data_IF_298878146581
#
_entry.id   IF_298878146581
#
_cell.length_a   1.000
_cell.length_b   1.000
_cell.length_c   1.000
_cell.angle_alpha   90.00
_cell.angle_beta   90.00
_cell.angle_gamma   90.00
#
_symmetry.space_group_name_H-M   'P 1'
#
loop_
_entity.id
_entity.type
_entity.pdbx_description
1 polymer ?
#
# COMPACT_ATOMS: atom_id res chain seq x y z
N UNK A 1 -26.17 -53.84 -36.61
CA UNK A 1 -26.81 -53.01 -36.33
C UNK A 1 -26.87 -52.14 -34.91
N UNK A 2 -25.40 -51.94 -34.38
CA UNK A 2 -25.42 -50.25 -34.32
C UNK A 2 -26.59 -49.59 -33.71
N UNK A 3 -26.49 -48.60 -32.93
CA UNK A 3 -26.88 -47.40 -32.34
C UNK A 3 -25.93 -47.12 -31.05
N UNK A 4 -24.93 -45.96 -31.42
CA UNK A 4 -24.67 -45.27 -30.08
C UNK A 4 -25.00 -44.71 -29.72
N UNK A 5 -25.42 -44.54 -28.57
CA UNK A 5 -25.73 -43.43 -27.93
C UNK A 5 -25.29 -42.69 -26.82
N UNK A 6 -24.35 -41.22 -27.81
CA UNK A 6 -23.77 -40.29 -27.01
C UNK A 6 -23.74 -39.27 -25.94
N UNK A 7 -23.02 -38.98 -25.29
CA UNK A 7 -22.59 -37.18 -24.63
C UNK A 7 -23.36 -37.82 -23.24
N UNK A 8 -23.05 -37.65 -22.09
CA UNK A 8 -23.41 -36.70 -21.10
C UNK A 8 -21.67 -36.25 -20.88
N UNK A 9 -21.89 -35.13 -21.48
CA UNK A 9 -20.37 -34.33 -21.17
C UNK A 9 -20.36 -33.86 -19.19
N UNK A 10 -18.93 -34.46 -18.95
CA UNK A 10 -18.61 -33.88 -17.92
C UNK A 10 -18.68 -32.77 -18.05
N UNK A 11 -19.32 -31.97 -16.69
CA UNK A 11 -19.10 -30.66 -16.75
C UNK A 11 -17.71 -30.26 -16.28
N UNK A 12 -16.82 -29.52 -17.51
CA UNK A 12 -15.39 -29.22 -17.43
C UNK A 12 -15.72 -27.73 -16.68
N UNK A 13 -15.59 -27.48 -15.04
CA UNK A 13 -15.93 -26.43 -14.24
C UNK A 13 -14.18 -25.83 -14.97
N UNK A 14 -14.04 -25.05 -15.58
CA UNK A 14 -13.24 -24.15 -15.70
C UNK A 14 -13.35 -22.90 -14.62
N UNK A 15 -12.48 -23.59 -14.05
CA UNK A 15 -12.44 -22.44 -12.94
C UNK A 15 -11.46 -21.21 -13.80
N UNK A 16 -12.03 -20.12 -13.64
CA UNK A 16 -11.71 -19.12 -14.79
C UNK A 16 -10.56 -18.40 -13.78
N UNK A 17 -9.19 -18.55 -14.90
CA UNK A 17 -8.05 -17.92 -14.34
C UNK A 17 -8.03 -16.49 -13.62
N UNK A 18 -7.89 -16.78 -12.52
CA UNK A 18 -8.30 -15.76 -11.74
C UNK A 18 -6.97 -14.58 -12.75
N UNK A 19 -7.75 -13.35 -12.74
CA UNK A 19 -7.46 -12.03 -13.72
C UNK A 19 -6.62 -11.48 -12.55
N UNK A 20 -6.20 -11.74 -11.55
CA UNK A 20 -5.28 -11.70 -10.97
C UNK A 20 -3.54 -12.40 -11.13
N UNK A 21 -3.01 -11.45 -11.26
CA UNK A 21 -0.95 -11.65 -11.39
C UNK A 21 -0.68 -11.95 -10.07
N UNK A 22 -0.07 -13.15 -9.78
CA UNK A 22 0.77 -13.67 -8.62
C UNK A 22 1.90 -12.48 -8.64
N UNK A 23 2.20 -11.62 -7.92
CA UNK A 23 3.18 -10.35 -7.57
C UNK A 23 4.17 -10.93 -6.98
N UNK A 24 4.07 -12.29 -6.30
CA UNK A 24 5.80 -12.33 -5.75
C UNK A 24 6.72 -12.53 -6.80
N UNK A 25 6.64 -13.56 -8.03
CA UNK A 25 7.62 -13.35 -8.92
C UNK A 25 8.41 -11.99 -9.28
N UNK A 26 7.31 -10.83 -9.19
CA UNK A 26 7.89 -9.56 -9.89
C UNK A 26 8.14 -8.58 -8.84
N UNK A 27 8.40 -8.85 -7.56
CA UNK A 27 8.64 -8.09 -6.66
C UNK A 27 9.20 -8.58 -5.73
N UNK A 28 10.08 -8.32 -4.90
CA UNK A 28 10.90 -8.14 -3.49
C UNK A 28 10.39 -7.75 -2.24
N UNK A 29 10.81 -8.19 -1.19
CA UNK A 29 10.86 -7.82 0.20
C UNK A 29 12.08 -7.57 0.72
N UNK A 30 12.18 -5.80 1.29
CA UNK A 30 13.47 -5.38 1.47
C UNK A 30 12.98 -5.09 3.07
N UNK A 31 14.31 -4.77 3.54
CA UNK A 31 13.96 -4.08 5.05
C UNK A 31 14.03 -5.63 6.26
N UNK A 32 12.95 -5.18 7.20
CA UNK A 32 12.29 -6.00 8.03
C UNK A 32 11.08 -6.66 7.70
N UNK A 33 11.16 -6.72 6.26
CA UNK A 33 9.57 -7.21 5.42
C UNK A 33 9.77 -8.78 5.59
N UNK A 34 9.11 -9.50 5.96
CA UNK A 34 9.14 -11.08 5.85
C UNK A 34 7.77 -11.78 5.10
N UNK A 35 7.76 -12.39 4.45
CA UNK A 35 6.64 -13.41 3.78
C UNK A 35 6.52 -14.53 4.29
N UNK A 36 5.15 -14.97 4.83
CA UNK A 36 4.86 -16.14 5.17
C UNK A 36 3.94 -16.96 4.13
N UNK A 37 4.62 -17.99 3.46
CA UNK A 37 4.12 -18.59 2.20
C UNK A 37 2.82 -19.83 3.14
N UNK A 38 3.06 -20.17 3.97
CA UNK A 38 1.54 -20.86 4.68
C UNK A 38 0.34 -19.98 4.74
N UNK A 39 0.46 -18.36 5.27
CA UNK A 39 -0.62 -17.44 5.22
C UNK A 39 -0.78 -16.71 4.14
N UNK A 40 -0.05 -16.76 3.16
CA UNK A 40 0.73 -15.62 2.01
C UNK A 40 0.37 -14.43 2.53
N UNK A 41 0.70 -13.97 4.01
CA UNK A 41 1.03 -12.40 3.92
C UNK A 41 2.58 -12.26 4.07
N UNK A 42 2.77 -11.26 3.92
CA UNK A 42 3.65 -10.20 3.83
C UNK A 42 3.48 -8.96 5.14
N UNK A 43 4.49 -9.39 6.22
CA UNK A 43 4.32 -8.84 7.20
C UNK A 43 5.56 -7.74 6.96
N UNK A 44 5.42 -5.97 7.09
CA UNK A 44 6.29 -5.12 6.72
C UNK A 44 7.13 -5.09 7.50
N UNK A 45 6.36 -4.91 9.01
CA UNK A 45 6.68 -4.85 10.16
C UNK A 45 6.61 -5.58 11.55
N UNK A 46 7.15 -5.78 12.04
CA UNK A 46 6.82 -6.44 13.40
C UNK A 46 6.16 -5.43 14.69
N UNK A 47 5.41 -5.29 15.32
CA UNK A 47 4.78 -4.49 16.57
C UNK A 47 6.14 -4.83 17.19
N UNK A 48 7.49 -4.16 16.67
CA UNK A 48 9.08 -4.14 17.30
C UNK A 48 9.38 -2.37 16.92
N UNK A 49 9.74 -1.70 17.88
CA UNK A 49 10.08 -0.09 17.45
C UNK A 49 11.07 -0.14 16.75
N UNK A 50 11.10 0.98 15.92
CA UNK A 50 12.02 1.26 14.57
C UNK A 50 12.05 0.28 13.71
N UNK A 51 11.50 -0.47 12.85
CA UNK A 51 11.14 -1.25 11.53
C UNK A 51 11.11 -0.26 10.18
N UNK A 52 11.48 -1.20 9.26
CA UNK A 52 10.99 -0.71 8.34
C UNK A 52 11.11 -1.59 7.44
N UNK A 53 10.39 -2.06 6.64
CA UNK A 53 10.24 -2.93 5.54
C UNK A 53 9.28 -2.52 4.55
N UNK A 54 9.69 -3.13 3.38
CA UNK A 54 8.98 -2.51 2.25
C UNK A 54 9.09 -3.99 1.03
N UNK A 55 8.18 -3.53 0.21
CA UNK A 55 7.91 -4.66 -1.29
C UNK A 55 7.86 -3.47 -2.50
N UNK A 56 9.21 -4.34 -3.14
CA UNK A 56 9.73 -3.06 -4.34
C UNK A 56 9.77 -4.14 -5.76
N UNK A 57 9.38 -3.62 -6.80
CA UNK A 57 9.51 -3.92 -7.77
C UNK A 57 10.81 -4.58 -8.35
N UNK A 58 10.84 -5.42 -9.08
CA UNK A 58 12.03 -6.99 -9.39
C UNK A 58 12.06 -6.06 -11.04
N UNK A 59 10.91 -5.35 -11.51
CA UNK A 59 10.41 -5.20 -13.10
C UNK A 59 9.58 -3.97 -13.08
N UNK A 60 9.81 -3.36 -14.28
CA UNK A 60 8.40 -2.02 -14.44
C UNK A 60 7.78 -2.42 -14.86
N UNK A 61 6.82 -1.74 -14.19
CA UNK A 61 5.00 -1.82 -14.95
C UNK A 61 5.13 -1.05 -15.79
N UNK A 62 4.51 -1.22 -17.38
CA UNK A 62 3.68 -0.35 -18.29
C UNK A 62 2.45 0.01 -17.60
N UNK A 63 2.41 1.32 -17.31
CA UNK A 63 1.35 2.25 -16.84
C UNK A 63 0.70 2.66 -17.85
N UNK A 64 1.49 2.29 -18.85
CA UNK A 64 -0.32 2.79 -20.35
C UNK A 64 -1.40 1.91 -20.36
N UNK A 65 -1.12 0.95 -19.92
CA UNK A 65 -2.37 0.31 -20.15
C UNK A 65 -3.21 0.19 -18.16
N UNK A 66 -4.55 0.32 -18.46
CA UNK A 66 -5.40 0.30 -17.72
C UNK A 66 -4.91 -1.42 -16.07
N UNK A 67 -4.93 -0.74 -15.25
CA UNK A 67 -4.77 -2.44 -14.12
C UNK A 67 -5.42 -1.86 -13.11
N UNK A 68 -6.21 -2.66 -12.20
CA UNK A 68 -6.52 -2.79 -10.62
C UNK A 68 -5.48 -3.51 -9.37
N UNK A 69 -4.58 -2.88 -8.62
CA UNK A 69 -4.20 -2.68 -7.44
C UNK A 69 -5.19 -3.72 -6.81
N UNK A 70 -4.70 -4.43 -5.89
CA UNK A 70 -5.90 -5.27 -4.82
C UNK A 70 -5.04 -5.70 -3.74
N UNK A 71 -4.74 -5.15 -2.46
CA UNK A 71 -4.29 -5.68 -1.34
C UNK A 71 -5.46 -5.17 0.09
N UNK A 72 -5.40 -6.49 0.65
CA UNK A 72 -6.26 -6.75 2.10
C UNK A 72 -4.67 -6.40 3.07
N UNK A 73 -4.93 -4.65 3.43
CA UNK A 73 -4.39 -3.74 4.07
C UNK A 73 -4.45 -4.64 5.77
N UNK A 74 -3.57 -4.37 6.81
CA UNK A 74 -3.55 -4.46 7.98
C UNK A 74 -2.42 -3.30 8.98
N UNK A 75 -3.50 -2.74 9.27
CA UNK A 75 -2.48 -0.96 10.00
C UNK A 75 -1.95 -1.52 11.28
N UNK A 76 -2.29 -2.83 11.68
CA UNK A 76 -2.01 -3.08 13.21
C UNK A 76 -3.24 -2.97 14.51
N UNK A 77 -2.96 -3.37 15.61
CA UNK A 77 -3.93 -3.70 16.47
C UNK A 77 -3.77 -2.50 17.68
N UNK A 78 -3.09 -1.34 17.69
CA UNK A 78 -2.82 -0.57 18.74
C UNK A 78 -3.17 0.67 17.96
N UNK A 79 -4.16 1.38 18.86
CA UNK A 79 -4.81 2.89 18.25
C UNK A 79 -3.69 4.17 17.97
N UNK A 80 -2.53 4.07 18.75
CA UNK A 80 -1.34 4.74 18.17
C UNK A 80 -0.53 4.38 17.64
N UNK A 81 -0.44 3.33 17.64
CA UNK A 81 0.16 2.40 16.28
C UNK A 81 1.26 3.32 15.14
N UNK A 82 2.47 2.94 14.43
CA UNK A 82 2.52 4.14 13.58
C UNK A 82 3.97 3.63 12.87
N UNK A 83 4.14 3.45 11.87
CA UNK A 83 4.11 5.17 10.89
C UNK A 83 2.57 5.33 10.00
N UNK A 84 2.78 3.61 9.02
CA UNK A 84 1.37 3.82 8.34
C UNK A 84 2.35 2.69 7.36
N UNK A 85 1.23 2.54 5.81
CA UNK A 85 1.81 2.00 4.98
C UNK A 85 1.33 2.66 3.86
N UNK A 86 2.52 3.08 2.91
CA UNK A 86 2.04 3.19 1.39
C UNK A 86 2.51 2.35 -0.10
N UNK A 87 1.32 2.71 -0.85
CA UNK A 87 1.58 1.98 -2.35
C UNK A 87 2.39 3.43 -3.20
N UNK A 88 3.52 2.88 -3.98
CA UNK A 88 3.48 4.16 -5.11
C UNK A 88 4.10 3.58 -6.02
N UNK A 89 3.79 4.20 -7.23
CA UNK A 89 4.13 4.17 -8.70
C UNK A 89 5.34 4.98 -8.69
N UNK A 90 6.22 4.94 -9.38
CA UNK A 90 7.23 5.66 -9.47
C UNK A 90 8.41 5.90 -10.82
N UNK A 91 8.94 6.95 -10.94
CA UNK A 91 9.65 6.44 -12.09
C UNK A 91 11.10 6.41 -11.88
N UNK A 92 11.61 6.02 -10.95
CA UNK A 92 13.17 6.00 -10.29
C UNK A 92 13.40 4.16 -10.51
N UNK A 93 14.67 3.72 -10.06
CA UNK A 93 15.25 2.81 -10.54
C UNK A 93 14.42 1.79 -9.82
N UNK A 94 14.51 0.22 -10.54
CA UNK A 94 13.81 -0.70 -9.99
C UNK A 94 14.58 -1.22 -8.78
N UNK A 95 13.82 -1.79 -7.63
CA UNK A 95 13.85 -1.60 -6.61
C UNK A 95 14.20 -0.66 -5.27
N UNK A 96 13.91 0.07 -5.54
CA UNK A 96 13.81 1.85 -5.14
C UNK A 96 12.79 1.75 -3.75
N UNK A 97 13.29 1.61 -2.61
CA UNK A 97 13.09 1.79 -1.20
C UNK A 97 12.75 3.48 -0.62
N UNK A 98 11.74 4.38 -0.50
CA UNK A 98 11.79 5.37 0.09
C UNK A 98 12.09 5.89 1.45
N UNK A 99 12.10 7.01 1.74
CA UNK A 99 12.41 7.22 3.39
C UNK A 99 11.34 6.18 4.45
N UNK A 100 12.06 6.19 5.52
CA UNK A 100 11.20 5.27 6.63
C UNK A 100 10.44 6.08 7.44
N UNK A 101 9.54 6.08 8.83
CA UNK A 101 9.04 6.57 9.11
C UNK A 101 8.11 7.59 8.66
N UNK A 102 7.29 9.08 8.35
CA UNK A 102 6.37 9.45 7.87
C UNK A 102 6.73 9.54 6.21
N UNK A 103 7.64 9.15 5.74
CA UNK A 103 8.39 9.04 4.26
C UNK A 103 7.64 7.23 3.80
N UNK A 104 7.00 6.95 4.91
CA UNK A 104 6.07 5.76 4.28
C UNK A 104 6.99 4.62 3.64
N UNK A 105 7.76 5.04 3.49
CA UNK A 105 8.87 4.24 1.98
C UNK A 105 8.83 4.71 0.89
N UNK A 106 8.06 5.85 0.15
CA UNK A 106 7.33 6.01 -0.60
C UNK A 106 8.13 7.63 -0.96
N UNK A 107 8.71 8.21 -0.04
CA UNK A 107 9.02 9.72 -0.16
C UNK A 107 10.49 9.40 -0.37
N UNK A 108 10.42 10.34 -1.66
CA UNK A 108 12.21 10.44 -2.51
C UNK A 108 11.98 9.47 -3.66
N UNK A 109 10.31 8.79 -4.44
CA UNK A 109 10.59 7.76 -4.97
C UNK A 109 10.57 9.39 -6.47
N UNK A 110 11.35 9.34 -7.51
CA UNK A 110 11.00 10.13 -8.49
C UNK A 110 10.08 10.32 -9.49
N UNK A 111 9.36 11.21 -9.23
CA UNK A 111 8.33 11.68 -10.32
C UNK A 111 6.92 10.78 -9.73
N UNK A 112 7.14 10.37 -8.54
CA UNK A 112 6.47 9.88 -7.74
C UNK A 112 4.95 9.83 -7.66
N UNK A 113 3.41 8.68 -7.61
CA UNK A 113 2.14 8.85 -7.28
C UNK A 113 2.25 7.80 -6.31
N UNK A 114 1.58 8.33 -4.93
CA UNK A 114 1.02 7.14 -4.36
C UNK A 114 0.30 7.23 -3.54
N UNK A 115 -0.18 6.44 -2.43
CA UNK A 115 -1.68 6.31 -2.08
C UNK A 115 -1.37 5.83 -0.46
N UNK A 116 -1.58 6.85 0.45
CA UNK A 116 -0.86 6.35 1.73
C UNK A 116 -2.31 5.95 3.02
N UNK A 117 -1.98 5.29 3.76
CA UNK A 117 -2.61 5.10 4.80
C UNK A 117 -1.67 5.00 6.33
N UNK A 118 -1.73 6.56 7.01
CA UNK A 118 -0.54 7.20 7.55
C UNK A 118 -1.81 6.76 8.65
N UNK A 119 -0.77 6.45 10.03
CA UNK A 119 -1.53 6.17 10.90
C UNK A 119 -0.23 7.08 12.40
N UNK A 120 0.27 8.35 12.28
CA UNK A 120 1.01 8.81 12.41
C UNK A 120 0.85 10.59 11.74
N UNK A 121 0.53 11.53 11.93
CA UNK A 121 0.49 13.11 11.11
C UNK A 121 1.14 13.72 11.55
N UNK A 122 2.23 13.66 12.55
CA UNK A 122 2.50 14.65 12.64
C UNK A 122 4.37 14.52 12.49
N UNK A 123 4.83 13.86 11.35
CA UNK A 123 5.95 13.75 10.77
C UNK A 123 6.28 14.91 10.09
N UNK A 124 7.70 15.17 10.09
CA UNK A 124 8.03 16.25 9.75
C UNK A 124 7.91 15.90 8.24
N UNK A 125 7.77 14.76 7.45
CA UNK A 125 7.44 14.32 6.40
C UNK A 125 6.48 14.36 5.35
N UNK A 126 5.22 15.05 6.16
CA UNK A 126 3.86 15.46 5.60
C UNK A 126 4.13 16.84 5.64
N UNK A 127 3.33 17.32 4.86
CA UNK A 127 3.55 17.86 3.93
C UNK A 127 2.27 19.41 5.45
N UNK A 128 2.79 20.24 5.58
CA UNK A 128 2.65 21.48 6.51
C UNK A 128 1.16 22.29 5.72
N UNK A 129 1.07 22.31 4.89
CA UNK A 129 0.22 23.08 4.10
C UNK A 129 -1.56 22.24 4.45
N UNK A 130 -2.16 23.36 3.97
CA UNK A 130 -3.59 23.10 3.63
C UNK A 130 -4.54 22.93 2.14
N UNK A 131 -3.35 22.67 1.57
CA UNK A 131 -3.85 21.59 0.22
C UNK A 131 -4.21 20.57 0.27
N UNK A 132 -5.32 19.98 0.33
CA UNK A 132 -5.97 19.13 -0.32
C UNK A 132 -6.06 18.65 1.49
N UNK A 133 -5.91 19.64 3.02
CA UNK A 133 -6.04 19.26 4.13
C UNK A 133 -4.97 17.91 4.78
N UNK A 134 -3.85 17.90 4.24
CA UNK A 134 -2.62 17.23 4.82
C UNK A 134 -2.16 17.92 5.74
N UNK A 135 -1.67 18.93 6.21
CA UNK A 135 -1.65 19.67 7.29
C UNK A 135 -2.36 19.73 8.21
N UNK A 136 -3.68 19.57 8.05
CA UNK A 136 -5.09 19.52 8.98
C UNK A 136 -5.15 18.54 9.68
N UNK A 137 -4.23 17.39 9.17
CA UNK A 137 -4.23 16.09 9.69
C UNK A 137 -3.50 15.76 11.00
N UNK A 138 -2.15 16.94 10.93
CA UNK A 138 -1.53 17.39 12.18
C UNK A 138 -2.53 18.09 13.50
N UNK A 139 -1.47 17.44 14.56
CA UNK A 139 -1.71 18.38 16.11
C UNK A 139 -2.17 17.12 17.39
N UNK A 140 -2.56 17.43 17.96
CA UNK A 140 -2.69 16.66 19.27
C UNK A 140 -4.52 16.84 19.56
N UNK A 141 -4.68 15.76 18.83
CA UNK A 141 -6.66 15.66 19.69
C UNK A 141 -6.77 14.52 20.66
N UNK A 142 -8.23 14.82 21.60
CA UNK A 142 -8.55 13.81 21.53
C UNK A 142 -8.44 12.34 21.33
N UNK A 143 -8.24 11.60 21.79
CA UNK A 143 -7.65 10.31 21.38
C UNK A 143 -6.93 9.85 20.11
N UNK A 144 -6.16 10.84 19.77
CA UNK A 144 -5.04 11.17 18.94
C UNK A 144 -3.96 11.84 18.94
N UNK A 145 -3.21 11.75 19.67
CA UNK A 145 -2.24 12.56 20.18
C UNK A 145 -0.96 12.65 19.04
N UNK A 146 -1.31 12.33 18.08
CA UNK A 146 -0.09 11.97 17.15
C UNK A 146 -1.02 12.79 15.75
N UNK A 147 -1.76 13.13 15.71
CA UNK A 147 -2.43 13.54 14.82
C UNK A 147 -3.77 12.53 14.65
N UNK A 148 -5.07 13.04 13.65
CA UNK A 148 -5.24 11.79 12.81
C UNK A 148 -5.23 10.77 12.02
N UNK A 149 -5.25 9.70 11.72
CA UNK A 149 -5.01 8.65 10.61
C UNK A 149 -5.59 8.91 9.54
N UNK A 150 -5.10 8.95 8.97
CA UNK A 150 -5.53 9.39 7.08
C UNK A 150 -5.06 8.40 6.33
N UNK A 151 -5.53 8.95 5.41
CA UNK A 151 -5.26 8.43 3.88
C UNK A 151 -5.75 9.22 2.41
N UNK A 152 -5.09 8.92 1.20
CA UNK A 152 -5.02 10.10 0.55
C UNK A 152 -4.04 9.43 -0.51
N UNK A 153 -4.06 10.40 -1.71
CA UNK A 153 -3.36 9.96 -2.79
C UNK A 153 -1.93 11.48 -2.49
N UNK A 154 -0.77 11.03 -2.99
CA UNK A 154 0.14 11.79 -2.87
C UNK A 154 1.39 11.72 -4.00
N UNK A 155 1.73 12.84 -3.73
CA UNK A 155 2.86 13.16 -5.00
C UNK A 155 4.27 13.05 -4.03
N UNK A 156 5.54 12.66 -4.61
CA UNK A 156 6.90 12.55 -4.28
C UNK A 156 7.95 12.37 -5.62
N UNK A 157 9.06 13.00 -5.34
CA UNK A 157 10.35 13.67 -6.39
C UNK A 157 11.66 13.28 -4.90
N UNK A 158 12.56 12.60 -5.69
CA UNK A 158 14.51 12.88 -5.55
C UNK A 158 14.48 13.62 -4.57
N UNK A 159 14.00 15.33 -4.53
CA UNK A 159 14.65 16.13 -3.63
C UNK A 159 13.22 16.47 -2.77
N UNK A 160 11.99 15.81 -2.78
CA UNK A 160 11.18 16.49 -2.01
C UNK A 160 11.29 15.92 -0.68
N UNK A 161 10.97 16.97 0.67
CA UNK A 161 11.32 16.66 2.17
C UNK A 161 10.01 16.10 2.35
N UNK A 162 8.80 16.28 1.97
CA UNK A 162 7.64 15.72 2.48
C UNK A 162 6.83 15.10 1.34
N UNK A 163 5.60 14.06 1.52
CA UNK A 163 4.92 13.58 0.53
C UNK A 163 3.65 15.33 0.78
N UNK A 164 2.84 15.41 -0.78
CA UNK A 164 2.34 16.79 -0.95
C UNK A 164 0.74 15.98 -1.26
N UNK A 165 0.04 16.01 -0.81
CA UNK A 165 -1.10 15.56 -0.93
C UNK A 165 -1.70 16.05 -2.46
N UNK A 166 -2.43 15.10 -3.45
CA UNK A 166 -2.92 15.28 -4.88
C UNK A 166 -4.52 15.43 -4.64
N UNK A 167 -5.02 15.07 -3.69
CA UNK A 167 -6.44 14.86 -3.66
C UNK A 167 -6.80 15.47 -2.30
N UNK A 168 -8.24 15.53 -1.31
CA UNK A 168 -8.91 15.74 -0.44
C UNK A 168 -8.42 14.21 0.39
N UNK A 169 -7.50 14.37 2.08
CA UNK A 169 -7.56 14.13 2.90
C UNK A 169 -8.23 12.99 3.41
N UNK A 170 -8.53 12.27 3.60
CA UNK A 170 -9.75 11.49 4.48
C UNK A 170 -9.86 10.51 5.53
N UNK A 171 -9.67 11.11 6.89
CA UNK A 171 -9.59 10.73 7.77
C UNK A 171 -9.88 9.26 7.53
N UNK A 172 -9.20 8.57 8.35
CA UNK A 172 -9.36 6.97 8.74
C UNK A 172 -9.59 6.42 10.35
N UNK A 173 -10.22 5.25 10.50
CA UNK A 173 -10.15 4.91 11.62
C UNK A 173 -8.73 4.59 11.72
N UNK A 174 -8.33 4.46 13.45
CA UNK A 174 -7.04 4.14 13.81
C UNK A 174 -7.05 2.64 13.72
N UNK A 175 -5.60 1.85 13.79
CA UNK A 175 -5.58 0.65 13.69
C UNK A 175 -6.67 0.10 15.11
N UNK A 176 -7.16 -1.11 13.99
CA UNK A 176 -7.90 -1.61 15.47
C UNK A 176 -8.00 -3.17 15.51
N UNK A 177 -6.88 -3.99 15.16
CA UNK A 177 -6.69 -5.31 14.42
C UNK A 177 -7.34 -5.66 13.55
N UNK A 178 -8.40 -4.62 12.58
CA UNK A 178 -9.25 -5.56 11.32
C UNK A 178 -8.39 -5.71 10.24
N UNK A 179 -8.12 -6.42 9.02
CA UNK A 179 -7.89 -6.27 7.41
C UNK A 179 -9.56 -5.31 6.96
N UNK A 180 -8.81 -4.59 5.97
CA UNK A 180 -9.46 -3.65 5.20
C UNK A 180 -8.90 -4.16 3.49
N UNK A 181 -9.68 -3.91 2.74
CA UNK A 181 -9.06 -4.07 1.54
C UNK A 181 -9.12 -2.54 0.45
N UNK A 182 -7.71 -2.53 -0.01
CA UNK A 182 -7.25 -1.51 -0.76
C UNK A 182 -7.54 -1.77 -2.20
N UNK A 183 -8.52 -0.87 -3.11
CA UNK A 183 -8.29 -1.11 -4.28
C UNK A 183 -8.04 0.52 -5.25
N UNK A 184 -6.74 0.11 -6.13
CA UNK A 184 -6.68 1.49 -7.10
C UNK A 184 -6.94 0.99 -8.20
N UNK A 185 -7.81 1.80 -8.99
CA UNK A 185 -7.73 1.85 -10.89
C UNK A 185 -7.04 2.50 -10.85
N UNK A 186 -6.37 2.65 -12.33
CA UNK A 186 -5.31 2.98 -12.81
C UNK A 186 -5.92 2.70 -14.12
#
# INVERSE_FOLDING_TARGET
MKEQNLNKYDEITVQAASDYIDIRPIFQTNGSATFNSNTNITTLTQAINSQAGAIAGKTALDMRHDFTFRADIFLGTKSNGADGIAIAFHRGSIGFVGTKGGGLGILGAPKGIGFELDTYANAPEDEVGDSFGHGAMKGSFPSFPNGYPHAGFVSTDKNSRWLSALAQMQRIAAPNGRWRRLEIRW
#
